data_IF_266700073075
#
_entry.id   IF_266700073075
#
_cell.length_a   1.000
_cell.length_b   1.000
_cell.length_c   1.000
_cell.angle_alpha   90.00
_cell.angle_beta   90.00
_cell.angle_gamma   90.00
#
_symmetry.space_group_name_H-M   'P 1'
#
loop_
_entity.id
_entity.type
_entity.pdbx_description
1 polymer ?
#
# COMPACT_ATOMS: atom_id res chain seq x y z
N UNK A 1 -16.64 6.42 17.44
CA UNK A 1 -17.47 5.47 18.32
C UNK A 1 -16.60 4.70 18.99
N UNK A 2 -17.42 3.91 20.06
CA UNK A 2 -16.52 3.35 21.08
C UNK A 2 -16.20 1.75 20.05
N UNK A 3 -15.12 1.16 20.65
CA UNK A 3 -15.29 -0.21 20.02
C UNK A 3 -16.10 -1.46 20.03
N UNK A 4 -16.56 -1.78 19.37
CA UNK A 4 -17.66 -2.71 19.28
C UNK A 4 -18.94 -2.67 19.57
N UNK A 5 -19.69 -1.00 19.29
CA UNK A 5 -20.99 -0.59 19.79
C UNK A 5 -21.79 -0.80 18.83
N UNK A 6 -21.69 -2.10 17.67
CA UNK A 6 -22.85 -2.76 17.34
C UNK A 6 -22.86 -4.09 17.89
N UNK A 7 -21.94 -4.75 18.66
CA UNK A 7 -22.31 -5.20 19.48
C UNK A 7 -24.05 -5.83 20.12
N UNK A 8 -24.36 -4.58 20.57
CA UNK A 8 -25.63 -4.57 21.83
C UNK A 8 -26.91 -4.73 20.70
N UNK A 9 -26.92 -3.84 19.06
CA UNK A 9 -27.95 -3.77 18.41
C UNK A 9 -27.80 -5.41 17.95
N UNK A 10 -26.79 -5.96 17.41
CA UNK A 10 -26.44 -7.95 17.06
C UNK A 10 -27.43 -8.12 17.74
N UNK A 11 -26.82 -8.83 19.12
CA UNK A 11 -28.05 -9.29 20.30
C UNK A 11 -29.20 -8.81 20.55
N UNK A 12 -30.14 -7.72 19.99
CA UNK A 12 -31.37 -7.17 20.27
C UNK A 12 -31.93 -7.93 18.69
N UNK A 13 -31.38 -7.68 17.49
CA UNK A 13 -31.37 -8.26 16.63
C UNK A 13 -31.89 -10.58 16.39
N UNK A 14 -31.44 -10.57 17.48
CA UNK A 14 -30.98 -12.52 17.58
C UNK A 14 -29.93 -13.04 16.52
N UNK A 15 -28.82 -11.71 15.88
CA UNK A 15 -28.06 -12.23 15.39
C UNK A 15 -26.54 -13.37 16.50
N UNK A 16 -26.63 -12.85 17.71
CA UNK A 16 -25.70 -13.20 18.42
C UNK A 16 -26.87 -13.30 19.91
N UNK A 17 -26.80 -14.68 19.85
CA UNK A 17 -27.02 -15.73 21.01
C UNK A 17 -26.62 -15.94 22.48
N UNK A 18 -27.11 -16.11 23.07
CA UNK A 18 -25.98 -16.48 24.71
C UNK A 18 -25.62 -18.07 23.91
N UNK A 19 -26.05 -18.97 23.49
CA UNK A 19 -25.06 -19.87 22.90
C UNK A 19 -23.68 -19.52 22.81
N UNK A 20 -23.28 -18.16 21.68
CA UNK A 20 -22.44 -17.75 21.10
C UNK A 20 -21.66 -16.97 22.43
N UNK A 21 -22.15 -17.43 23.83
CA UNK A 21 -20.99 -16.32 24.65
C UNK A 21 -19.81 -16.45 25.37
N UNK A 22 -19.01 -17.40 24.44
CA UNK A 22 -17.78 -17.54 24.81
C UNK A 22 -16.71 -17.26 23.33
N UNK A 23 -17.74 -16.44 22.53
CA UNK A 23 -16.76 -16.30 21.39
C UNK A 23 -15.82 -15.07 21.91
N UNK A 24 -14.84 -14.41 21.24
CA UNK A 24 -14.15 -13.15 21.13
C UNK A 24 -15.07 -12.41 20.03
N UNK A 25 -14.75 -10.85 20.92
CA UNK A 25 -15.90 -9.95 20.88
C UNK A 25 -15.85 -9.58 18.83
N UNK A 26 -14.35 -9.70 17.94
CA UNK A 26 -14.05 -10.26 16.80
C UNK A 26 -15.28 -10.87 15.86
N UNK A 27 -14.78 -12.30 16.52
CA UNK A 27 -15.70 -13.59 16.16
C UNK A 27 -17.26 -13.41 16.33
N UNK A 28 -17.71 -12.87 17.49
CA UNK A 28 -19.23 -13.06 17.52
C UNK A 28 -19.31 -11.39 16.28
N UNK A 29 -18.49 -10.65 16.28
CA UNK A 29 -19.24 -9.81 14.67
C UNK A 29 -18.88 -10.21 13.48
N UNK A 30 -17.98 -11.28 13.86
CA UNK A 30 -17.78 -11.90 12.07
C UNK A 30 -18.97 -12.84 11.57
N UNK A 31 -20.01 -13.32 13.00
CA UNK A 31 -20.37 -14.54 13.09
C UNK A 31 -21.99 -13.87 12.37
N UNK A 32 -22.49 -12.65 13.52
CA UNK A 32 -23.72 -12.23 12.49
C UNK A 32 -23.36 -11.36 11.55
N UNK A 33 -22.43 -10.89 11.19
CA UNK A 33 -22.69 -10.26 10.00
C UNK A 33 -22.15 -11.31 8.76
N UNK A 34 -21.99 -12.87 8.94
CA UNK A 34 -22.40 -13.49 7.58
C UNK A 34 -23.74 -14.25 8.24
N UNK A 35 -24.43 -14.06 9.58
CA UNK A 35 -26.19 -14.58 9.47
C UNK A 35 -27.04 -13.39 8.74
N UNK A 36 -26.56 -12.01 8.94
CA UNK A 36 -27.42 -10.75 8.77
C UNK A 36 -27.16 -11.08 6.91
N UNK A 37 -25.79 -11.75 6.24
CA UNK A 37 -25.72 -12.12 5.15
C UNK A 37 -26.35 -13.12 4.62
N UNK A 38 -26.93 -14.26 5.22
CA UNK A 38 -27.33 -15.77 5.10
C UNK A 38 -28.81 -15.32 5.05
N UNK A 39 -28.93 -14.71 6.39
CA UNK A 39 -31.03 -13.58 6.61
C UNK A 39 -31.30 -13.21 5.58
N UNK A 40 -30.78 -12.51 4.48
CA UNK A 40 -30.90 -11.57 3.66
C UNK A 40 -31.86 -12.17 2.47
N UNK A 41 -32.75 -11.33 2.38
CA UNK A 41 -34.59 -12.26 1.04
C UNK A 41 -34.62 -11.22 0.64
N UNK A 42 -34.92 -10.14 0.97
CA UNK A 42 -35.30 -8.22 0.29
C UNK A 42 -33.89 -7.73 -0.15
N UNK A 43 -34.86 -7.02 -1.51
CA UNK A 43 -33.78 -5.77 -2.07
C UNK A 43 -33.14 -4.76 -0.76
N UNK A 44 -34.53 -4.51 0.38
CA UNK A 44 -33.91 -3.60 1.88
C UNK A 44 -32.16 -5.11 2.60
N UNK A 45 -32.81 -5.83 2.60
CA UNK A 45 -31.77 -6.54 3.41
C UNK A 45 -30.62 -6.70 2.58
N UNK A 46 -30.31 -7.02 1.61
CA UNK A 46 -28.85 -6.55 0.87
C UNK A 46 -28.50 -5.44 0.62
N UNK A 47 -29.46 -4.23 1.15
CA UNK A 47 -28.55 -2.34 0.71
C UNK A 47 -28.16 -2.60 2.38
N UNK A 48 -28.99 -3.37 3.68
CA UNK A 48 -28.24 -3.39 4.78
C UNK A 48 -26.81 -3.93 4.84
N UNK A 49 -26.93 -5.13 4.20
CA UNK A 49 -25.59 -6.05 4.23
C UNK A 49 -24.07 -5.04 3.09
N UNK A 50 -25.00 -4.55 1.94
CA UNK A 50 -24.08 -3.49 1.50
C UNK A 50 -23.16 -2.46 2.81
N UNK A 51 -24.55 -1.52 3.58
CA UNK A 51 -23.69 -0.75 4.08
C UNK A 51 -22.45 -1.63 5.29
N UNK A 52 -23.30 -2.36 5.46
CA UNK A 52 -21.72 -3.17 7.18
C UNK A 52 -21.09 -3.41 5.91
N UNK A 53 -20.74 -3.69 5.30
CA UNK A 53 -19.58 -3.83 3.64
C UNK A 53 -18.70 -2.76 3.74
N UNK A 54 -19.62 -1.67 3.12
CA UNK A 54 -18.71 -0.05 3.08
C UNK A 54 -18.25 -0.06 4.39
N UNK A 55 -18.89 -0.15 5.58
CA UNK A 55 -18.22 0.49 6.67
C UNK A 55 -17.02 -0.40 7.14
N UNK A 56 -17.07 -1.94 6.69
CA UNK A 56 -15.81 -2.84 7.36
C UNK A 56 -14.78 -1.90 6.13
N UNK A 57 -14.77 -1.71 5.03
CA UNK A 57 -13.87 -1.04 4.34
C UNK A 57 -13.16 -0.04 4.35
N UNK A 58 -14.41 0.96 4.70
CA UNK A 58 -13.97 2.05 5.64
C UNK A 58 -13.41 2.36 6.70
N UNK A 59 -13.49 1.47 7.09
CA UNK A 59 -12.59 1.24 8.53
C UNK A 59 -11.50 0.45 8.43
N UNK A 60 -11.15 -0.33 7.60
CA UNK A 60 -10.46 -0.90 6.96
C UNK A 60 -9.03 0.14 6.33
N UNK A 61 -9.70 0.83 5.62
CA UNK A 61 -8.98 1.82 5.11
C UNK A 61 -8.46 3.16 6.08
N UNK A 62 -9.26 3.22 6.74
CA UNK A 62 -8.93 4.77 8.07
C UNK A 62 -7.62 3.27 8.62
N UNK A 63 -7.61 2.43 9.17
CA UNK A 63 -6.40 1.80 9.69
C UNK A 63 -5.31 1.84 8.86
N UNK A 64 -5.35 1.54 7.77
CA UNK A 64 -4.36 1.67 6.71
C UNK A 64 -3.79 3.37 6.34
N UNK A 65 -4.78 4.20 6.12
CA UNK A 65 -4.23 5.53 6.06
C UNK A 65 -3.17 5.92 7.33
N UNK A 66 -3.88 5.37 8.71
CA UNK A 66 -2.94 5.58 9.95
C UNK A 66 -1.97 5.14 9.78
N UNK A 67 -1.62 4.27 8.80
CA UNK A 67 0.10 3.47 8.61
C UNK A 67 0.14 4.35 7.34
N UNK A 68 -0.31 5.30 6.32
CA UNK A 68 0.51 6.12 5.43
C UNK A 68 0.37 7.71 6.21
N UNK A 69 -0.62 7.98 6.66
CA UNK A 69 -0.64 9.49 7.58
C UNK A 69 0.87 9.97 8.59
N UNK A 70 1.97 10.08 7.97
CA UNK A 70 3.00 11.19 8.28
C UNK A 70 2.80 12.75 8.18
N UNK A 71 1.97 13.33 7.75
CA UNK A 71 1.80 14.61 7.93
C UNK A 71 0.97 15.73 8.19
N UNK A 72 1.30 17.12 8.45
CA UNK A 72 0.60 17.80 9.26
C UNK A 72 -0.17 18.93 8.26
N UNK A 73 -1.44 20.04 8.59
CA UNK A 73 -2.08 20.34 7.64
C UNK A 73 -2.46 21.98 8.53
N UNK A 74 -1.30 22.34 8.67
CA UNK A 74 -1.20 24.09 8.53
C UNK A 74 0.01 24.62 7.79
N UNK A 75 -0.28 25.67 6.89
CA UNK A 75 0.64 26.44 5.90
C UNK A 75 0.84 27.63 6.35
N UNK A 76 2.22 28.16 7.14
CA UNK A 76 2.13 29.61 6.56
C UNK A 76 3.77 29.95 7.64
N UNK A 77 4.64 29.60 6.97
CA UNK A 77 5.62 30.66 7.31
C UNK A 77 7.18 30.60 5.98
N UNK A 78 7.30 31.89 5.62
CA UNK A 78 8.31 31.80 4.76
C UNK A 78 9.88 32.27 4.96
N UNK A 79 10.47 31.07 4.67
CA UNK A 79 12.00 30.42 4.69
C UNK A 79 12.23 29.78 6.20
N UNK A 80 10.75 28.82 6.57
CA UNK A 80 10.84 28.35 8.04
C UNK A 80 10.27 26.79 7.42
N UNK A 81 10.25 25.55 7.48
CA UNK A 81 9.41 24.98 8.75
C UNK A 81 10.27 24.55 10.04
N UNK A 82 10.42 25.36 11.29
CA UNK A 82 10.79 24.87 12.43
C UNK A 82 10.43 23.53 12.98
N UNK A 83 9.58 22.95 12.45
CA UNK A 83 9.10 21.80 13.17
C UNK A 83 8.67 20.69 11.99
N UNK A 84 10.20 19.90 11.04
CA UNK A 84 9.65 18.81 10.48
C UNK A 84 11.21 17.67 11.03
N UNK A 85 10.92 17.52 11.71
CA UNK A 85 11.96 16.40 11.84
C UNK A 85 11.03 15.21 11.67
N UNK A 86 10.74 15.02 10.16
CA UNK A 86 10.77 13.45 9.97
C UNK A 86 11.93 13.41 9.51
N UNK A 87 13.10 12.06 9.48
CA UNK A 87 14.54 11.61 9.65
C UNK A 87 14.68 11.41 7.99
N UNK A 88 13.18 11.80 7.14
CA UNK A 88 13.72 11.63 5.99
C UNK A 88 13.44 12.88 5.07
N UNK A 89 14.49 13.36 4.08
CA UNK A 89 13.82 14.44 2.71
C UNK A 89 12.60 13.80 2.14
N UNK A 90 12.04 14.62 1.98
CA UNK A 90 10.81 14.72 0.30
C UNK A 90 11.64 14.22 -0.36
N UNK A 91 11.07 13.66 -1.88
CA UNK A 91 12.13 13.17 -3.24
C UNK A 91 11.57 14.71 -3.96
N UNK A 92 10.80 15.30 -3.69
CA UNK A 92 10.76 16.85 -4.32
C UNK A 92 12.07 18.00 -3.81
N UNK A 93 12.59 18.01 -2.22
CA UNK A 93 13.47 18.11 -1.68
C UNK A 93 15.16 17.75 -2.07
N UNK A 94 15.12 16.60 -2.63
CA UNK A 94 16.10 16.08 -2.87
C UNK A 94 16.25 16.59 -4.45
N UNK A 95 15.22 16.51 -5.17
CA UNK A 95 15.31 16.64 -6.67
C UNK A 95 15.47 18.34 -6.59
N UNK A 96 15.15 18.78 -6.21
CA UNK A 96 15.36 20.37 -5.91
C UNK A 96 16.89 21.00 -5.05
N UNK A 97 17.60 19.86 -4.67
CA UNK A 97 18.98 20.23 -4.24
C UNK A 97 20.27 19.71 -5.32
N UNK A 98 19.15 18.52 -5.92
CA UNK A 98 20.48 18.38 -7.28
C UNK A 98 20.19 18.64 -8.44
N UNK A 99 19.06 19.67 -8.33
CA UNK A 99 18.79 20.97 -9.33
C UNK A 99 19.82 22.07 -9.16
N UNK A 100 20.04 22.67 -8.30
CA UNK A 100 20.55 23.07 -7.73
C UNK A 100 22.24 23.24 -7.65
N UNK A 101 22.48 21.95 -7.16
CA UNK A 101 24.09 21.63 -7.36
C UNK A 101 24.52 21.22 -9.17
N UNK A 102 23.49 21.50 -9.92
CA UNK A 102 23.75 21.07 -11.38
C UNK A 102 23.86 19.87 -11.86
N UNK A 103 23.20 19.01 -10.94
CA UNK A 103 22.82 17.05 -10.95
C UNK A 103 21.41 17.29 -11.64
N UNK A 104 21.18 17.29 -12.96
CA UNK A 104 19.80 16.85 -13.74
C UNK A 104 19.70 15.96 -14.39
N UNK A 105 19.93 15.23 -14.40
CA UNK A 105 19.44 13.93 -14.69
C UNK A 105 18.39 12.86 -14.31
N UNK A 106 18.64 13.33 -13.13
CA UNK A 106 16.76 12.42 -12.43
C UNK A 106 15.93 13.46 -12.42
N UNK A 107 16.04 15.28 -13.20
CA UNK A 107 14.85 15.68 -13.15
C UNK A 107 14.34 15.28 -14.54
N UNK A 108 15.62 15.20 -15.71
CA UNK A 108 14.97 15.11 -16.97
C UNK A 108 14.09 13.60 -17.28
N UNK A 109 14.65 12.86 -16.28
CA UNK A 109 13.96 11.42 -16.08
C UNK A 109 12.87 11.25 -15.15
N UNK A 110 12.40 12.09 -14.54
CA UNK A 110 11.16 12.21 -13.45
C UNK A 110 9.81 12.44 -14.01
N UNK A 111 9.47 11.40 -14.70
CA UNK A 111 8.29 10.74 -15.26
C UNK A 111 8.22 9.59 -15.13
N UNK A 112 6.56 9.30 -15.33
CA UNK A 112 6.49 7.54 -14.86
C UNK A 112 7.24 6.84 -16.17
N UNK A 113 7.38 7.24 -17.56
CA UNK A 113 7.73 6.60 -18.72
C UNK A 113 9.09 5.76 -18.64
N UNK A 114 9.99 6.70 -17.58
CA UNK A 114 11.49 6.98 -17.53
C UNK A 114 11.89 5.96 -15.97
N UNK A 115 10.45 5.76 -15.35
CA UNK A 115 11.62 4.99 -13.80
C UNK A 115 12.63 4.49 -14.03
N UNK A 116 12.67 3.78 -15.02
CA UNK A 116 13.67 2.69 -15.15
C UNK A 116 15.03 3.43 -14.75
N UNK A 117 15.36 4.56 -15.70
CA UNK A 117 16.42 5.62 -15.57
C UNK A 117 16.89 6.22 -14.21
N UNK A 118 15.75 6.12 -12.56
CA UNK A 118 16.09 6.55 -11.89
C UNK A 118 16.35 5.39 -10.58
N UNK A 119 16.88 4.23 -11.17
CA UNK A 119 17.08 3.24 -10.44
C UNK A 119 18.69 2.96 -10.80
N UNK A 120 19.59 2.65 -9.85
CA UNK A 120 21.34 2.48 -9.94
C UNK A 120 20.81 0.89 -10.04
N UNK A 121 20.27 -0.04 -9.65
CA UNK A 121 20.68 -1.26 -9.65
C UNK A 121 20.31 -1.65 -11.73
N UNK A 122 21.35 -1.89 -12.23
CA UNK A 122 21.10 -1.92 -13.94
C UNK A 122 20.21 -3.63 -14.05
N UNK A 123 19.99 -4.16 -13.45
CA UNK A 123 19.19 -5.46 -13.65
C UNK A 123 17.30 -5.01 -13.22
N UNK A 124 17.24 -3.96 -12.09
CA UNK A 124 15.90 -3.93 -11.70
C UNK A 124 15.55 -3.07 -13.19
N UNK A 125 16.64 -1.72 -13.56
CA UNK A 125 16.73 -1.00 -14.10
C UNK A 125 15.61 -1.64 -15.73
N UNK A 126 16.12 -2.36 -16.27
CA UNK A 126 15.94 -3.61 -17.29
C UNK A 126 14.62 -4.07 -16.71
N UNK A 127 14.33 -4.36 -15.74
CA UNK A 127 13.06 -5.34 -15.54
C UNK A 127 12.09 -4.18 -15.00
N UNK A 128 12.14 -2.93 -14.73
CA UNK A 128 11.68 -1.75 -14.83
C UNK A 128 11.22 -1.58 -16.34
N UNK A 129 12.21 -1.07 -17.10
CA UNK A 129 12.10 -0.82 -18.71
C UNK A 129 11.04 -1.55 -19.48
N UNK A 130 11.03 -3.00 -19.44
CA UNK A 130 10.05 -3.93 -19.78
C UNK A 130 8.62 -3.85 -19.23
N UNK A 131 8.18 -3.13 -17.88
CA UNK A 131 6.62 -3.01 -17.90
C UNK A 131 5.95 -2.36 -18.42
N UNK A 132 4.66 -2.91 -18.14
CA UNK A 132 3.35 -2.22 -19.15
C UNK A 132 3.24 -0.32 -18.56
N UNK A 133 2.81 0.31 -19.21
CA UNK A 133 2.67 1.94 -19.46
C UNK A 133 1.97 1.79 -17.49
N UNK A 134 0.60 1.50 -17.26
CA UNK A 134 0.18 1.56 -16.42
C UNK A 134 0.76 0.86 -14.76
N UNK A 135 1.85 0.26 -15.45
CA UNK A 135 2.52 -0.53 -13.89
C UNK A 135 3.66 0.78 -13.88
N UNK A 136 4.53 1.16 -14.90
CA UNK A 136 5.45 2.44 -14.88
C UNK A 136 4.67 3.40 -13.86
N UNK A 137 3.45 4.25 -14.65
CA UNK A 137 2.74 5.13 -13.92
C UNK A 137 2.21 4.98 -12.45
N UNK A 138 1.77 4.01 -11.65
CA UNK A 138 1.62 3.16 -10.20
C UNK A 138 2.73 3.06 -9.85
N UNK A 139 3.87 2.50 -9.89
CA UNK A 139 5.02 2.23 -9.44
C UNK A 139 5.48 4.16 -9.27
N UNK A 140 5.64 4.93 -10.23
CA UNK A 140 6.33 6.57 -10.06
C UNK A 140 5.21 7.08 -9.46
N UNK A 141 4.07 7.20 -9.17
CA UNK A 141 3.48 7.74 -7.97
C UNK A 141 3.32 7.12 -6.65
N UNK A 142 3.24 5.77 -6.58
CA UNK A 142 3.13 4.90 -5.69
C UNK A 142 4.39 5.29 -4.11
N UNK A 143 5.60 5.24 -5.12
CA UNK A 143 6.60 4.94 -4.65
C UNK A 143 7.40 5.96 -4.81
N UNK A 144 7.76 6.73 -5.59
CA UNK A 144 8.42 8.23 -5.97
C UNK A 144 7.80 9.24 -5.90
N UNK A 145 6.24 9.77 -5.69
CA UNK A 145 5.92 10.60 -5.17
C UNK A 145 5.35 10.35 -4.04
N UNK A 146 5.20 9.35 -3.29
CA UNK A 146 4.71 9.38 -2.04
C UNK A 146 2.98 8.90 -2.00
N UNK A 147 2.69 8.99 -3.24
CA UNK A 147 0.85 9.20 -3.14
C UNK A 147 0.38 7.83 -2.29
N UNK A 148 -0.37 8.23 -1.83
CA UNK A 148 -1.37 7.09 -1.27
C UNK A 148 -1.86 5.93 -2.11
N UNK A 149 -2.18 4.84 -1.95
CA UNK A 149 -3.07 4.06 -2.88
C UNK A 149 -4.20 5.05 -3.23
N UNK A 150 -4.94 5.22 -2.53
CA UNK A 150 -6.68 6.01 -2.48
C UNK A 150 -6.55 7.56 -3.60
N UNK A 151 -5.19 8.02 -3.29
CA UNK A 151 -5.21 8.99 -3.99
C UNK A 151 -4.41 9.10 -5.47
N UNK A 152 -3.30 7.64 -5.38
CA UNK A 152 -3.52 7.27 -7.36
C UNK A 152 -5.05 6.43 -7.48
N UNK A 153 -5.74 6.17 -7.13
CA UNK A 153 -6.57 5.32 -7.87
C UNK A 153 -7.80 6.65 -8.25
N UNK A 154 -8.34 7.38 -7.01
CA UNK A 154 -8.58 8.80 -7.62
C UNK A 154 -8.81 9.18 -8.56
N UNK A 155 -7.08 9.28 -8.82
CA UNK A 155 -6.57 10.29 -10.33
C UNK A 155 -6.86 9.33 -11.25
N UNK A 156 -6.93 8.11 -11.80
CA UNK A 156 -6.94 7.32 -12.65
C UNK A 156 -8.78 6.60 -12.86
N UNK A 157 -9.54 7.07 -12.01
CA UNK A 157 -10.47 6.26 -11.88
C UNK A 157 -10.87 5.22 -11.25
N UNK A 158 -10.21 4.36 -10.70
CA UNK A 158 -10.09 2.78 -10.28
C UNK A 158 -10.53 2.96 -8.55
N UNK A 159 -10.62 1.79 -7.98
CA UNK A 159 -10.95 1.37 -6.64
C UNK A 159 -9.62 1.41 -5.92
N UNK A 160 -9.27 1.26 -4.74
CA UNK A 160 -8.17 1.52 -3.80
C UNK A 160 -7.61 0.14 -3.75
N UNK A 161 -8.76 -0.27 -3.46
CA UNK A 161 -8.55 -2.19 -3.84
C UNK A 161 -8.02 -2.61 -4.99
N UNK A 162 -8.32 -2.32 -6.50
CA UNK A 162 -8.41 -2.83 -7.63
C UNK A 162 -6.39 -2.56 -7.29
N UNK A 163 -6.19 -1.10 -6.97
CA UNK A 163 -5.11 -0.82 -7.74
C UNK A 163 -3.85 -1.27 -6.20
N UNK A 164 -4.21 -1.96 -5.00
CA UNK A 164 -3.52 -2.44 -4.34
C UNK A 164 -2.91 -4.09 -5.10
N UNK A 165 -4.13 -4.30 -5.57
CA UNK A 165 -4.27 -5.76 -6.46
C UNK A 165 -3.51 -5.81 -7.43
N UNK A 166 -3.08 -4.56 -8.09
CA UNK A 166 -2.65 -4.42 -9.25
C UNK A 166 -0.88 -4.31 -9.03
N UNK A 167 -0.63 -3.60 -7.48
CA UNK A 167 0.46 -3.51 -7.01
C UNK A 167 1.45 -4.20 -6.59
N UNK A 168 0.76 -5.75 -5.63
CA UNK A 168 1.06 -6.80 -5.18
C UNK A 168 1.12 -7.66 -6.60
N UNK A 169 0.72 -7.86 -7.73
CA UNK A 169 1.13 -8.73 -8.58
C UNK A 169 1.90 -7.52 -9.28
N UNK A 170 2.37 -6.68 -9.23
CA UNK A 170 3.47 -6.11 -9.99
C UNK A 170 4.99 -6.36 -9.36
N UNK A 171 4.86 -6.23 -7.87
CA UNK A 171 5.74 -6.64 -7.22
C UNK A 171 6.21 -7.91 -6.85
N UNK A 172 5.26 -8.71 -7.07
CA UNK A 172 5.74 -10.48 -7.22
C UNK A 172 6.40 -10.48 -8.45
N UNK A 173 5.74 -9.97 -9.53
CA UNK A 173 6.24 -9.98 -11.20
C UNK A 173 7.86 -9.84 -11.09
N UNK A 174 8.21 -8.42 -10.70
CA UNK A 174 9.87 -7.68 -10.76
C UNK A 174 10.47 -8.48 -9.66
N UNK A 175 9.86 -9.04 -8.58
CA UNK A 175 10.72 -10.02 -7.65
C UNK A 175 10.90 -11.71 -8.06
N UNK A 176 10.07 -11.35 -8.90
CA UNK A 176 10.59 -13.67 -9.49
C UNK A 176 11.72 -13.21 -10.82
N UNK A 177 11.26 -12.04 -11.23
CA UNK A 177 12.51 -11.90 -12.71
C UNK A 177 13.85 -11.71 -12.13
N UNK A 178 13.35 -10.60 -11.03
CA UNK A 178 14.86 -10.55 -10.39
C UNK A 178 15.08 -11.12 -9.49
N UNK A 179 14.76 -12.42 -8.75
CA UNK A 179 15.38 -13.43 -8.38
C UNK A 179 16.11 -14.60 -9.31
N UNK A 180 15.25 -14.41 -10.51
CA UNK A 180 15.66 -15.42 -11.75
C UNK A 180 17.11 -14.93 -12.19
N UNK A 181 17.39 -13.85 -11.97
CA UNK A 181 18.75 -13.18 -12.33
C UNK A 181 19.64 -13.23 -11.10
N UNK A 182 19.67 -13.28 -10.06
CA UNK A 182 20.33 -13.78 -8.70
C UNK A 182 20.96 -15.35 -8.87
N UNK A 183 19.29 -16.07 -9.17
CA UNK A 183 19.70 -17.75 -9.18
C UNK A 183 21.21 -18.00 -10.10
N UNK A 184 20.82 -17.54 -11.39
CA UNK A 184 21.68 -17.56 -12.87
C UNK A 184 23.07 -16.86 -12.15
N UNK A 185 23.03 -15.50 -11.51
CA UNK A 185 24.58 -15.53 -11.39
C UNK A 185 24.75 -16.35 -9.82
N UNK A 186 24.25 -17.01 -8.71
CA UNK A 186 24.14 -17.81 -7.93
C UNK A 186 25.19 -19.18 -8.81
N UNK A 187 24.36 -20.02 -9.64
CA UNK A 187 25.05 -20.69 -10.14
C UNK A 187 26.38 -20.18 -11.48
N UNK A 188 26.50 -19.54 -11.66
CA UNK A 188 27.70 -18.88 -12.44
C UNK A 188 28.96 -18.50 -11.45
N UNK A 189 28.80 -18.16 -10.15
CA UNK A 189 29.93 -17.45 -9.75
C UNK A 189 30.03 -16.26 -9.76
N UNK A 190 28.97 -15.42 -9.82
CA UNK A 190 28.95 -14.01 -10.43
C UNK A 190 29.01 -13.31 -9.14
N UNK A 191 29.64 -12.63 -9.12
CA UNK A 191 28.87 -11.10 -7.68
C UNK A 191 28.00 -11.07 -7.53
N UNK A 192 27.97 -11.19 -5.85
CA UNK A 192 26.27 -10.44 -6.03
C UNK A 192 27.03 -9.76 -4.18
N UNK A 193 26.04 -8.67 -4.51
CA UNK A 193 25.95 -7.75 -2.97
C UNK A 193 25.26 -8.84 -1.49
N UNK A 194 25.31 -8.33 -0.44
CA UNK A 194 25.20 -8.61 0.54
C UNK A 194 23.43 -8.95 1.17
N UNK A 195 22.78 -7.78 -0.13
CA UNK A 195 21.74 -7.14 0.13
C UNK A 195 20.65 -8.82 -0.77
N UNK A 196 21.42 -8.89 -2.08
CA UNK A 196 21.10 -9.72 -3.09
C UNK A 196 21.15 -11.25 -2.56
N UNK A 197 21.94 -11.27 -2.40
CA UNK A 197 22.42 -13.05 -1.75
C UNK A 197 21.07 -13.25 -0.53
N UNK A 198 21.30 -12.05 0.60
CA UNK A 198 20.14 -12.04 1.26
C UNK A 198 18.66 -12.48 1.15
N UNK A 199 18.34 -11.60 -0.41
CA UNK A 199 16.80 -11.63 -0.90
C UNK A 199 16.99 -13.23 -1.56
N UNK A 200 17.97 -13.78 -2.48
CA UNK A 200 17.69 -14.66 -2.95
C UNK A 200 17.38 -15.96 -2.10
N UNK A 201 17.75 -16.03 -0.38
CA UNK A 201 18.01 -17.05 0.56
C UNK A 201 16.88 -16.88 1.43
N UNK A 202 16.69 -15.78 1.65
CA UNK A 202 15.12 -15.85 2.42
C UNK A 202 14.20 -14.37 1.77
N UNK A 203 13.91 -13.67 0.85
CA UNK A 203 13.09 -13.32 0.35
C UNK A 203 13.19 -11.86 0.66
N UNK A 204 12.28 -11.25 0.67
CA UNK A 204 11.47 -10.00 1.16
C UNK A 204 12.28 -9.57 2.75
N UNK A 205 12.39 -9.05 3.00
CA UNK A 205 12.99 -8.34 4.68
C UNK A 205 11.37 -7.75 4.88
N UNK A 206 10.77 -8.86 5.72
CA UNK A 206 9.49 -8.16 6.51
C UNK A 206 10.13 -7.14 8.07
N UNK A 207 9.50 -6.50 7.80
CA UNK A 207 9.66 -5.41 9.49
C UNK A 207 9.79 -6.50 10.42
N UNK A 208 10.71 -6.33 11.31
CA UNK A 208 10.16 -7.34 12.32
C UNK A 208 9.07 -6.16 13.15
N UNK A 209 8.19 -6.74 13.54
CA UNK A 209 6.93 -6.38 14.40
C UNK A 209 7.33 -5.22 15.33
N UNK A 210 6.68 -4.52 15.14
CA UNK A 210 6.49 -3.77 16.65
C UNK A 210 5.19 -3.96 17.31
#
# INVERSE_FOLDING_TARGET
>A
MPKYAELPAFREQNFITEADGDMLHREARALALRRIEESARTEEDFKEVIQWWDRLDANRERKERDHETGRSTVPLEWDADEFYVSGKPSYDMVLRRLLLAGDFLDFIFDRPETIHELVTDTDLSKILKELKPHLKNMLYYLFLRDYSTSEYAESIGQTDRNIRGIRETALKKIRRLYGGILTYRKENSLPMTIDEKYFLENGVRKKKGK
#
